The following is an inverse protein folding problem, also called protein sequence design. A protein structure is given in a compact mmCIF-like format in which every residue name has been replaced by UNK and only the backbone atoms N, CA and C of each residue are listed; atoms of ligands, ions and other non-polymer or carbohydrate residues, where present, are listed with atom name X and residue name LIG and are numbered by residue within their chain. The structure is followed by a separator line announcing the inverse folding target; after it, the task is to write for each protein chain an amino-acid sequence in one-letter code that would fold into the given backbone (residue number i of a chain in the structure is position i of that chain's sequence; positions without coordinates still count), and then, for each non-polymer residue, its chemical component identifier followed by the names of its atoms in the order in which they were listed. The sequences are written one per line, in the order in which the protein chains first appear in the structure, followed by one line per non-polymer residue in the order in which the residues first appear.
data_IF_495597694616
#
_entry.id   IF_495597694616
#
_cell.length_a   1.000
_cell.length_b   1.000
_cell.length_c   1.000
_cell.angle_alpha   90.00
_cell.angle_beta   90.00
_cell.angle_gamma   90.00
#
_symmetry.space_group_name_H-M   'P 1'
#
loop_
_entity.id
_entity.type
_entity.pdbx_description
1 polymer ?
#
# COMPACT_ATOMS: atom_id res chain seq x y z
N UNK A 1 16.75 -12.78 17.79
CA UNK A 1 17.18 -12.22 16.01
C UNK A 1 17.47 -10.79 16.07
N UNK A 2 18.00 -10.15 14.94
CA UNK A 2 18.71 -8.97 14.42
C UNK A 2 17.37 -8.25 14.83
N UNK A 3 17.30 -6.92 14.81
CA UNK A 3 15.85 -6.28 14.66
C UNK A 3 15.95 -5.89 12.91
N UNK A 4 14.48 -5.74 12.27
CA UNK A 4 14.48 -5.73 10.81
C UNK A 4 14.55 -4.02 10.73
N UNK A 5 14.81 -3.48 10.08
CA UNK A 5 14.58 -1.92 9.52
C UNK A 5 13.51 -2.20 8.51
N UNK A 6 12.30 -1.20 9.27
CA UNK A 6 10.88 -0.53 8.14
C UNK A 6 11.57 0.19 7.05
N UNK A 7 11.63 0.30 5.94
CA UNK A 7 11.98 1.51 4.52
C UNK A 7 10.37 2.33 4.71
N UNK A 8 10.44 3.27 5.16
CA UNK A 8 9.24 4.40 5.22
C UNK A 8 9.63 5.57 5.09
N UNK A 9 9.52 6.37 4.24
CA UNK A 9 9.21 7.87 4.56
C UNK A 9 7.55 8.47 5.12
N UNK A 10 6.46 7.25 4.99
CA UNK A 10 5.22 7.83 5.16
C UNK A 10 4.96 6.90 6.62
N UNK A 11 4.66 8.15 7.37
CA UNK A 11 4.23 7.80 8.54
C UNK A 11 3.18 6.93 9.51
N UNK A 12 2.28 7.13 8.22
CA UNK A 12 1.25 6.34 8.34
C UNK A 12 1.45 4.68 8.65
N UNK A 13 2.52 4.73 7.56
CA UNK A 13 2.25 3.37 7.27
C UNK A 13 3.73 2.84 8.11
N UNK A 14 4.18 2.87 8.82
CA UNK A 14 4.84 2.79 10.43
C UNK A 14 3.85 2.70 11.29
N UNK A 15 2.99 3.19 11.46
CA UNK A 15 1.74 2.93 12.64
C UNK A 15 0.91 1.82 12.18
N UNK A 16 0.73 1.76 10.87
CA UNK A 16 -0.38 0.16 10.27
C UNK A 16 0.51 -0.84 11.08
N UNK A 17 1.90 -0.90 10.01
CA UNK A 17 3.01 -1.98 10.63
C UNK A 17 3.23 -2.30 11.61
N UNK A 18 3.48 -1.25 12.79
CA UNK A 18 3.70 -1.36 14.15
C UNK A 18 2.43 -2.00 14.94
N UNK A 19 1.00 -1.47 14.24
CA UNK A 19 0.22 -2.18 14.83
C UNK A 19 -0.49 -3.36 14.45
N UNK A 20 -0.48 -4.01 13.24
CA UNK A 20 -0.09 -5.21 12.86
C UNK A 20 0.57 -6.55 13.20
N UNK A 21 2.23 -5.98 13.61
CA UNK A 21 3.34 -6.58 13.61
C UNK A 21 3.15 -7.07 14.96
N UNK A 22 3.79 -8.48 15.47
CA UNK A 22 3.44 -8.71 17.19
C UNK A 22 4.82 -8.01 18.01
N UNK A 23 4.74 -8.18 18.73
CA UNK A 23 6.05 -7.71 20.00
C UNK A 23 7.44 -8.35 19.81
N UNK A 24 6.77 -9.15 19.36
CA UNK A 24 7.90 -10.05 18.95
C UNK A 24 8.75 -9.77 18.26
N UNK A 25 8.30 -9.11 17.19
CA UNK A 25 9.00 -8.67 16.18
C UNK A 25 9.86 -7.24 16.38
N UNK A 26 11.34 -7.67 16.54
CA UNK A 26 12.03 -5.91 16.77
C UNK A 26 12.10 -5.22 15.70
N UNK A 27 10.97 -4.10 15.36
CA UNK A 27 10.92 -3.40 14.33
C UNK A 27 11.57 -1.97 14.93
N UNK A 28 12.68 -1.65 13.67
CA UNK A 28 13.13 -0.06 13.64
C UNK A 28 12.61 0.53 12.64
N UNK A 29 13.03 1.94 12.64
CA UNK A 29 12.22 2.67 11.50
C UNK A 29 13.41 3.55 10.61
N UNK A 30 13.40 3.60 9.67
CA UNK A 30 14.59 4.48 8.95
C UNK A 30 13.96 4.77 7.46
N UNK A 31 14.00 6.52 7.34
CA UNK A 31 13.31 7.29 6.07
C UNK A 31 14.34 6.51 5.47
N UNK A 32 14.42 6.29 3.99
CA UNK A 32 15.63 6.38 3.15
C UNK A 32 15.00 6.98 1.76
N UNK A 33 15.62 7.71 1.14
CA UNK A 33 15.64 8.17 -0.36
C UNK A 33 15.79 6.90 -1.23
N UNK A 34 15.10 6.53 -1.72
CA UNK A 34 15.09 5.16 -2.63
C UNK A 34 14.16 5.41 -4.15
N UNK A 35 15.19 5.81 -5.11
CA UNK A 35 14.63 5.94 -6.43
C UNK A 35 13.60 4.67 -6.67
N UNK A 36 12.68 4.85 -7.19
CA UNK A 36 11.52 3.59 -7.24
C UNK A 36 11.74 3.96 -9.02
N UNK A 37 12.11 2.41 -9.40
CA UNK A 37 11.74 2.19 -10.73
C UNK A 37 10.47 2.16 -11.23
N UNK A 38 10.24 2.21 -12.81
CA UNK A 38 9.02 2.05 -13.38
C UNK A 38 8.81 0.22 -13.49
N UNK A 39 7.62 -0.19 -13.47
CA UNK A 39 7.51 -1.88 -13.32
C UNK A 39 6.22 -2.15 -12.78
N UNK A 40 6.37 -3.51 -12.45
CA UNK A 40 4.68 -3.78 -11.86
C UNK A 40 5.40 -4.15 -10.02
N UNK A 41 3.68 -3.76 -9.75
CA UNK A 41 4.26 -3.52 -7.91
C UNK A 41 5.16 -4.47 -7.57
N UNK A 42 5.40 -5.87 -8.21
CA UNK A 42 6.15 -6.84 -7.41
C UNK A 42 7.73 -6.25 -8.02
N UNK A 43 7.91 -6.07 -8.98
CA UNK A 43 9.08 -5.62 -9.80
C UNK A 43 9.78 -4.15 -8.58
N UNK A 44 9.04 -3.43 -8.76
CA UNK A 44 9.06 -2.09 -7.84
C UNK A 44 9.72 -2.55 -6.25
N UNK A 45 8.74 -3.66 -5.13
CA UNK A 45 8.76 -4.09 -4.56
C UNK A 45 10.32 -4.94 -4.25
N UNK A 46 10.83 -5.52 -5.44
CA UNK A 46 11.63 -5.84 -5.00
C UNK A 46 12.79 -5.29 -5.50
N UNK A 47 12.87 -4.61 -6.48
CA UNK A 47 13.88 -3.53 -6.73
C UNK A 47 14.59 -2.24 -5.16
N UNK A 48 13.19 -1.97 -4.33
CA UNK A 48 13.72 -1.42 -3.68
C UNK A 48 13.88 -1.88 -2.20
N UNK A 49 12.98 -3.52 -2.06
CA UNK A 49 13.87 -3.89 -1.11
C UNK A 49 15.20 -4.48 -1.17
N UNK A 50 16.00 -4.62 -2.43
CA UNK A 50 17.55 -5.32 -2.68
C UNK A 50 18.13 -3.65 -2.47
N UNK A 51 17.89 -2.61 -2.76
CA UNK A 51 18.77 -1.47 -2.34
C UNK A 51 18.15 -0.83 -1.10
N UNK A 52 17.18 -0.86 -0.40
CA UNK A 52 17.44 -0.93 0.97
C UNK A 52 18.53 -2.12 1.92
N UNK A 53 18.69 -3.11 1.55
CA UNK A 53 19.11 -3.76 2.01
C UNK A 53 20.67 -3.74 1.89
N UNK A 54 20.79 -3.05 0.58
CA UNK A 54 22.55 -2.74 0.00
C UNK A 54 22.87 -1.98 0.93
N UNK A 55 21.88 -0.44 1.42
CA UNK A 55 22.48 0.63 2.15
C UNK A 55 22.48 0.34 3.76
N UNK A 56 21.23 -0.78 4.27
CA UNK A 56 21.47 -1.06 5.86
C UNK A 56 22.41 -2.04 6.21
N UNK A 57 23.00 -2.97 5.19
CA UNK A 57 23.88 -4.00 5.17
C UNK A 57 23.05 -5.07 6.20
N UNK A 58 21.80 -5.22 6.40
CA UNK A 58 21.22 -5.95 7.08
C UNK A 58 19.60 -6.51 7.12
N UNK A 59 18.68 -7.28 7.46
CA UNK A 59 17.30 -7.06 7.56
C UNK A 59 16.35 -5.89 7.55
N UNK A 60 15.96 -5.80 6.04
CA UNK A 60 14.90 -4.79 6.22
C UNK A 60 13.54 -5.57 5.69
N UNK A 61 12.59 -4.21 5.89
CA UNK A 61 10.97 -4.50 5.05
C UNK A 61 10.62 -3.50 4.77
N UNK A 62 10.30 -3.22 2.99
CA UNK A 62 9.57 -2.70 2.41
C UNK A 62 8.01 -2.80 2.29
N UNK A 63 7.74 -1.40 2.26
CA UNK A 63 6.22 -1.67 0.88
C UNK A 63 5.90 -0.51 0.43
N UNK A 64 4.98 -1.33 -0.45
CA UNK A 64 4.60 -0.62 -2.28
C UNK A 64 3.18 -0.96 -2.27
N UNK A 65 2.41 -0.02 -2.31
CA UNK A 65 0.80 0.03 -2.27
C UNK A 65 0.33 0.22 -3.96
N UNK A 66 -0.85 -0.01 -4.31
CA UNK A 66 -1.49 0.06 -5.79
C UNK A 66 -2.94 0.03 -5.57
N UNK A 67 -3.48 0.65 -6.65
CA UNK A 67 -4.88 0.99 -6.80
C UNK A 67 -5.06 0.44 -8.28
N UNK A 68 -6.02 -0.63 -8.42
CA UNK A 68 -5.65 -1.70 -9.51
C UNK A 68 -7.05 -1.30 -10.14
N UNK A 69 -7.67 -0.57 -11.29
CA UNK A 69 -8.59 -0.44 -11.95
C UNK A 69 -8.72 -1.91 -13.08
N UNK A 70 -10.19 -2.19 -12.60
CA UNK A 70 -9.78 -3.61 -13.58
C UNK A 70 -10.28 -3.08 -15.35
N UNK A 71 -10.58 -2.07 -15.47
CA UNK A 71 -11.48 -1.55 -16.23
C UNK A 71 -10.21 -1.05 -17.17
N UNK A 72 -9.27 -0.56 -16.47
CA UNK A 72 -7.59 -0.07 -17.01
C UNK A 72 -6.69 -1.21 -17.02
N UNK A 73 -7.00 -1.95 -17.00
CA UNK A 73 -6.74 -3.32 -16.96
C UNK A 73 -5.42 -3.58 -15.92
N UNK A 74 -5.80 -2.54 -14.82
CA UNK A 74 -4.63 -2.58 -13.67
C UNK A 74 -4.34 -1.39 -13.17
N UNK A 75 -4.34 -0.05 -14.25
CA UNK A 75 -3.66 1.20 -14.03
C UNK A 75 -4.59 1.92 -12.91
N UNK A 76 -4.24 2.86 -12.32
CA UNK A 76 -2.72 3.51 -11.80
C UNK A 76 -2.03 2.35 -11.67
N UNK A 77 -2.42 1.84 -10.38
CA UNK A 77 -1.58 0.58 -10.42
C UNK A 77 -0.45 1.18 -9.16
N UNK A 78 0.63 0.81 -9.36
CA UNK A 78 1.70 1.22 -8.26
C UNK A 78 1.75 3.15 -8.72
N UNK A 79 1.21 3.34 -9.19
CA UNK A 79 1.39 5.12 -9.74
C UNK A 79 0.44 5.92 -8.96
N UNK A 80 -0.60 5.24 -8.54
CA UNK A 80 -1.44 5.94 -7.53
C UNK A 80 -1.36 7.03 -7.19
N UNK A 81 0.11 7.33 -6.41
CA UNK A 81 -0.02 8.85 -5.60
C UNK A 81 0.47 9.51 -6.73
N UNK A 82 0.75 9.66 -7.58
CA UNK A 82 0.39 10.64 -8.61
C UNK A 82 -0.53 10.70 -9.27
N UNK A 83 -1.13 10.09 -9.75
CA UNK A 83 -2.53 9.90 -10.03
C UNK A 83 -3.03 10.63 -8.80
N UNK A 84 -3.12 10.38 -7.56
CA UNK A 84 -3.99 11.35 -6.59
C UNK A 84 -3.02 12.63 -6.32
N UNK A 85 -2.14 12.45 -6.31
CA UNK A 85 -1.77 14.28 -6.34
C UNK A 85 -1.87 15.00 -7.53
N UNK A 86 -2.32 14.83 -8.61
CA UNK A 86 -2.88 15.63 -9.82
C UNK A 86 -3.97 15.84 -10.07
N UNK A 87 -5.15 14.85 -9.50
CA UNK A 87 -6.01 14.74 -10.10
C UNK A 87 -7.25 14.35 -8.74
N UNK A 88 -6.78 14.24 -7.72
CA UNK A 88 -7.59 14.07 -6.58
C UNK A 88 -8.51 12.83 -6.67
N UNK A 89 -9.25 12.73 -5.74
CA UNK A 89 -10.27 11.50 -5.37
C UNK A 89 -11.55 11.59 -6.46
N UNK A 90 -11.72 13.03 -6.55
CA UNK A 90 -12.83 13.29 -7.56
C UNK A 90 -12.46 12.58 -9.19
N UNK A 91 -11.58 13.61 -9.53
CA UNK A 91 -10.45 13.00 -10.71
C UNK A 91 -10.47 11.15 -10.88
N UNK A 92 -9.47 10.81 -9.65
CA UNK A 92 -9.18 9.49 -9.61
C UNK A 92 -10.73 8.59 -10.49
N UNK A 93 -11.81 8.87 -9.70
CA UNK A 93 -13.36 8.62 -9.66
C UNK A 93 -13.66 8.56 -11.35
N UNK A 94 -13.54 9.96 -11.65
CA UNK A 94 -13.84 10.48 -13.20
C UNK A 94 -12.81 10.05 -14.10
N UNK A 95 -11.59 8.96 -14.11
CA UNK A 95 -11.23 8.28 -14.54
C UNK A 95 -12.02 6.82 -14.93
N UNK A 96 -12.98 6.81 -14.60
CA UNK A 96 -13.77 5.50 -14.79
C UNK A 96 -15.25 6.05 -15.72
N UNK A 97 -15.32 7.37 -15.51
CA UNK A 97 -16.88 7.35 -16.41
C UNK A 97 -16.75 6.92 -17.81
N UNK A 98 -15.78 6.49 -18.38
CA UNK A 98 -16.00 6.44 -20.15
C UNK A 98 -16.33 4.39 -19.84
N UNK A 99 -16.39 3.73 -18.48
CA UNK A 99 -15.87 2.79 -18.31
C UNK A 99 -17.59 2.28 -17.41
N UNK A 100 -18.22 0.81 -18.29
CA UNK A 100 -18.96 0.06 -17.84
C UNK A 100 -18.63 -0.73 -16.06
N UNK A 101 -17.29 -1.04 -16.28
CA UNK A 101 -16.97 -1.67 -15.49
C UNK A 101 -15.95 -0.53 -14.09
N UNK A 102 -16.59 -0.39 -12.92
CA UNK A 102 -16.01 0.20 -11.65
C UNK A 102 -15.19 -0.37 -10.95
N UNK A 103 -14.85 -2.07 -11.16
CA UNK A 103 -14.66 -2.76 -9.71
C UNK A 103 -12.97 -2.86 -9.76
N UNK A 104 -11.92 -2.44 -8.89
CA UNK A 104 -11.00 -2.37 -8.25
C UNK A 104 -10.01 -3.17 -7.19
N UNK A 105 -9.03 -2.95 -7.10
CA UNK A 105 -8.32 -3.67 -5.83
C UNK A 105 -7.44 -2.60 -5.44
N UNK A 106 -7.44 -2.73 -4.37
CA UNK A 106 -6.43 -2.44 -3.40
C UNK A 106 -5.31 -3.57 -2.55
N UNK A 107 -4.26 -3.13 -3.25
CA UNK A 107 -3.19 -4.07 -3.27
C UNK A 107 -2.07 -3.56 -2.71
N UNK A 108 -1.50 -4.61 -1.02
CA UNK A 108 -0.66 -4.07 -0.77
C UNK A 108 0.70 -5.12 -0.24
N UNK A 109 2.11 -4.34 -1.06
CA UNK A 109 3.13 -5.82 -1.04
C UNK A 109 4.21 -4.94 -0.25
N UNK A 110 3.93 -5.99 1.04
CA UNK A 110 5.33 -5.72 1.49
C UNK A 110 6.66 -6.88 1.03
N UNK A 111 7.69 -5.94 0.93
CA UNK A 111 9.15 -7.00 0.28
C UNK A 111 10.24 -7.20 1.71
N UNK A 112 10.58 -8.42 2.12
CA UNK A 112 11.61 -8.66 3.10
C UNK A 112 12.46 -9.37 2.36
N UNK A 113 13.70 -8.56 3.54
CA UNK A 113 15.53 -9.11 2.79
C UNK A 113 16.23 -9.58 3.72
N UNK A 114 16.48 -10.80 4.08
CA UNK A 114 17.81 -10.72 5.42
C UNK A 114 19.43 -10.12 5.35
N UNK A 115 19.58 -9.31 4.16
CA UNK A 115 20.17 -8.97 4.13
C UNK A 115 21.03 -8.47 2.58
N UNK A 116 21.94 -8.27 2.59
CA UNK A 116 22.42 -7.86 0.71
C UNK A 116 22.56 -8.91 -0.40
N UNK A 117 22.39 -9.05 -1.09
CA UNK A 117 22.89 -10.39 -2.11
C UNK A 117 21.29 -11.49 -2.18
N UNK A 118 20.85 -11.29 -1.20
CA UNK A 118 19.84 -12.26 -0.36
C UNK A 118 18.22 -11.82 -2.05
N UNK A 119 17.44 -12.61 -2.11
CA UNK A 119 16.56 -12.97 -3.21
C UNK A 119 15.41 -12.22 -2.45
N UNK A 120 14.75 -10.65 -2.23
CA UNK A 120 13.62 -10.52 -1.40
C UNK A 120 12.38 -11.56 -1.43
N UNK A 121 11.55 -11.71 -0.58
CA UNK A 121 10.50 -12.91 -0.34
C UNK A 121 9.62 -11.31 0.34
N UNK A 122 8.65 -11.44 -0.85
CA UNK A 122 7.12 -10.81 -1.09
C UNK A 122 6.11 -11.14 -0.34
N UNK A 123 5.51 -10.31 0.55
CA UNK A 123 3.85 -10.78 0.56
C UNK A 123 2.79 -9.89 0.08
N UNK A 124 1.76 -10.18 -0.38
CA UNK A 124 0.61 -9.54 -0.82
C UNK A 124 -0.45 -9.49 -0.46
N UNK A 125 -0.94 -8.48 0.08
CA UNK A 125 -2.64 -8.67 0.25
C UNK A 125 -3.21 -7.72 -0.49
N UNK A 126 -4.55 -8.60 -1.16
CA UNK A 126 -4.99 -7.50 -2.15
C UNK A 126 -7.32 -7.46 -1.15
N UNK A 127 -7.42 -6.77 -1.82
CA UNK A 127 -8.88 -6.10 -1.18
C UNK A 127 -9.27 -6.32 -2.58
N UNK A 128 -10.83 -6.51 -2.61
CA UNK A 128 -11.46 -6.23 -4.07
C UNK A 128 -12.77 -5.36 -3.65
N UNK A 129 -12.92 -4.26 -4.54
CA UNK A 129 -14.15 -4.07 -4.68
C UNK A 129 -14.59 -2.80 -5.61
N UNK A 130 -15.42 -1.56 -5.24
CA UNK A 130 -15.96 -0.67 -6.38
C UNK A 130 -15.87 0.62 -6.37
N UNK A 131 -15.41 1.21 -7.24
CA UNK A 131 -15.06 2.63 -6.98
C UNK A 131 -15.79 3.56 -6.76
N UNK A 132 -16.31 4.19 -5.84
CA UNK A 132 -17.97 5.32 -5.64
C UNK A 132 -17.00 6.73 -5.55
N UNK A 133 -18.12 7.64 -5.76
CA UNK A 133 -18.15 8.67 -5.50
C UNK A 133 -17.41 9.00 -4.28
N UNK A 134 -16.17 10.01 -3.78
CA UNK A 134 -15.99 9.92 -2.31
C UNK A 134 -17.18 10.69 -1.67
N UNK A 135 -17.76 10.32 -0.16
CA UNK A 135 -18.22 10.31 0.43
C UNK A 135 -17.88 11.21 1.24
N UNK A 136 -18.70 12.01 2.26
CA UNK A 136 -17.74 12.13 3.81
C UNK A 136 -16.90 13.30 3.31
N UNK A 137 -16.36 13.95 5.02
CA UNK A 137 -15.56 14.75 4.80
C UNK A 137 -14.08 13.87 4.45
N UNK A 138 -13.61 15.24 4.17
CA UNK A 138 -11.73 14.27 3.40
C UNK A 138 -11.29 13.98 4.28
N UNK A 139 -11.08 12.61 4.77
CA UNK A 139 -10.28 11.93 5.66
C UNK A 139 -9.04 11.24 5.10
N UNK A 140 -7.87 12.02 5.50
CA UNK A 140 -6.18 12.11 4.97
C UNK A 140 -6.30 11.71 3.86
N UNK A 141 -4.68 12.36 3.37
CA UNK A 141 -3.96 12.43 2.02
C UNK A 141 -3.64 11.05 1.83
N UNK A 142 -4.28 9.92 1.48
CA UNK A 142 -4.53 9.01 0.72
C UNK A 142 -5.37 7.74 0.48
N UNK A 143 -6.64 8.14 0.47
CA UNK A 143 -7.95 7.61 0.52
C UNK A 143 -8.43 7.22 -0.49
N UNK A 144 -7.91 5.95 -1.20
CA UNK A 144 -8.29 5.44 -2.42
C UNK A 144 -9.66 5.37 -2.52
N UNK A 145 -10.05 5.72 -3.80
CA UNK A 145 -11.37 6.04 -3.92
C UNK A 145 -12.45 5.05 -3.25
N UNK A 146 -13.07 5.22 -2.20
CA UNK A 146 -13.71 4.71 -1.70
C UNK A 146 -13.65 2.84 -2.09
N UNK A 147 -12.87 1.79 -1.60
CA UNK A 147 -13.41 0.29 -2.24
C UNK A 147 -14.84 -0.23 -1.48
N UNK A 148 -15.61 -0.53 -2.28
CA UNK A 148 -17.18 -1.19 -0.83
C UNK A 148 -16.73 -2.31 -1.49
N UNK A 149 -16.13 -3.41 -0.42
CA UNK A 149 -16.39 -5.13 -0.46
C UNK A 149 -17.97 -5.48 -0.49
N UNK A 150 -18.28 -6.55 -1.01
CA UNK A 150 -19.48 -7.22 -1.35
C UNK A 150 -20.13 -7.21 0.21
N UNK A 151 -21.09 -6.57 0.77
CA UNK A 151 -21.35 -7.09 2.23
C UNK A 151 -21.61 -6.42 3.59
N UNK A 152 -20.35 -5.55 2.76
CA UNK A 152 -20.23 -4.39 4.24
C UNK A 152 -21.17 -2.98 3.82
N UNK A 153 -21.47 -2.95 5.52
CA UNK A 153 -22.20 -1.23 5.54
C UNK A 153 -21.35 -0.41 4.99
N UNK A 154 -21.79 0.52 3.94
CA UNK A 154 -20.95 1.67 3.66
C UNK A 154 -20.06 2.05 4.05
N UNK A 155 -18.60 2.13 4.03
CA UNK A 155 -17.49 2.28 4.85
C UNK A 155 -17.13 4.05 3.64
N UNK A 156 -17.05 4.73 4.12
CA UNK A 156 -15.97 5.95 3.08
C UNK A 156 -14.81 5.72 3.65
N UNK A 157 -14.06 5.65 2.18
CA UNK A 157 -12.88 5.60 2.74
C UNK A 157 -11.95 4.26 3.11
N UNK A 158 -10.99 3.85 2.74
CA UNK A 158 -10.72 2.61 3.60
C UNK A 158 -10.06 3.26 4.38
N UNK A 159 -10.46 3.22 5.54
CA UNK A 159 -10.06 3.35 6.92
C UNK A 159 -9.86 2.20 7.42
N UNK A 160 -8.67 1.88 7.49
CA UNK A 160 -8.46 0.82 8.49
C UNK A 160 -8.87 0.93 9.54
N UNK A 161 -10.10 0.13 10.26
CA UNK A 161 -10.87 0.52 11.76
C UNK A 161 -9.46 -0.63 11.99
N UNK A 162 -8.20 -0.07 12.94
CA UNK A 162 -7.78 -1.75 13.16
C UNK A 162 -8.83 -2.57 14.28
N UNK A 163 -8.62 -3.90 13.55
CA UNK A 163 -9.28 -4.95 14.35
C UNK A 163 -8.72 -5.11 15.87
N UNK A 164 -8.66 -4.08 16.99
CA UNK A 164 -8.89 -3.68 17.87
C UNK A 164 -10.43 -3.71 18.55
N UNK A 165 -11.00 -5.01 18.45
CA UNK A 165 -12.09 -4.99 18.57
C UNK A 165 -12.19 -6.48 20.08
N UNK A 166 -11.85 -6.16 20.99
CA UNK A 166 -11.92 -6.97 21.84
C UNK A 166 -11.93 -8.27 22.32
N UNK A 167 -11.35 -8.54 22.67
CA UNK A 167 -11.09 -10.05 24.11
C UNK A 167 -12.40 -10.49 24.19
N UNK A 168 -12.66 -11.53 24.44
CA UNK A 168 -13.08 -12.38 25.03
C UNK A 168 -12.88 -13.87 25.36
#
# INVERSE_FOLDING_TARGET
MPPITFITSNPNKLLEVTAILPNTISLTHRALDIPEIQGSLEEIAIAKCRRAAEIIQGPVLVEDSALEFRAMKGLPGPYVKYFFEALGNDGLNRLLDGFDDRTAEAVCTFGYSPGPGRQPLLFQGRITGVIVPPRGPPVFEWAVPSIQSPGQIPRVAVEYESAVASTS
#
